data_IF_728088959967
#
_entry.id   IF_728088959967
#
_cell.length_a   1.000
_cell.length_b   1.000
_cell.length_c   1.000
_cell.angle_alpha   90.00
_cell.angle_beta   90.00
_cell.angle_gamma   90.00
#
_symmetry.space_group_name_H-M   'P 1'
#
loop_
_entity.id
_entity.type
_entity.pdbx_description
1 polymer ?
#
# COMPACT_ATOMS: atom_id res chain seq x y z
N UNK A 1 -67.67 -49.72 -24.10
CA UNK A 1 -67.09 -48.62 -25.36
C UNK A 1 -67.17 -47.39 -24.19
N UNK A 2 -66.10 -46.93 -23.96
CA UNK A 2 -65.81 -46.04 -23.20
C UNK A 2 -65.05 -44.79 -24.09
N UNK A 3 -65.58 -43.91 -24.73
CA UNK A 3 -64.88 -42.78 -24.72
C UNK A 3 -64.12 -41.83 -24.16
N UNK A 4 -62.81 -41.91 -23.35
CA UNK A 4 -62.26 -40.80 -23.03
C UNK A 4 -61.97 -39.64 -23.87
N UNK A 5 -62.48 -38.81 -23.84
CA UNK A 5 -62.36 -36.76 -24.53
C UNK A 5 -61.06 -37.05 -23.57
N UNK A 6 -60.10 -36.30 -24.75
CA UNK A 6 -58.48 -35.75 -24.23
C UNK A 6 -58.71 -34.43 -24.95
N UNK A 7 -59.18 -33.02 -23.66
CA UNK A 7 -58.96 -31.79 -23.92
C UNK A 7 -57.55 -31.19 -24.04
N UNK A 8 -56.97 -30.59 -25.49
CA UNK A 8 -55.98 -30.16 -25.78
C UNK A 8 -55.69 -28.37 -25.44
N UNK A 9 -55.12 -29.05 -23.89
CA UNK A 9 -55.21 -27.29 -23.23
C UNK A 9 -53.75 -26.33 -23.95
N UNK A 10 -54.11 -25.71 -25.00
CA UNK A 10 -53.08 -24.56 -25.72
C UNK A 10 -52.61 -23.96 -24.80
N UNK A 11 -51.30 -24.00 -24.26
CA UNK A 11 -50.58 -23.20 -23.48
C UNK A 11 -50.02 -21.61 -24.26
N UNK A 12 -50.99 -20.40 -24.04
CA UNK A 12 -49.94 -19.36 -24.51
C UNK A 12 -48.82 -18.94 -24.08
N UNK A 13 -48.05 -19.43 -23.93
CA UNK A 13 -45.84 -18.46 -23.52
C UNK A 13 -45.97 -17.28 -24.26
N UNK A 14 -46.60 -16.07 -23.14
CA UNK A 14 -46.53 -15.29 -23.02
C UNK A 14 -44.98 -14.75 -22.92
N UNK A 15 -44.14 -14.10 -23.57
CA UNK A 15 -42.97 -13.80 -23.40
C UNK A 15 -43.23 -12.72 -22.76
N UNK A 16 -43.12 -11.91 -21.86
CA UNK A 16 -42.73 -11.07 -21.02
C UNK A 16 -41.38 -10.49 -21.58
N UNK A 17 -41.30 -9.85 -22.67
CA UNK A 17 -40.32 -8.82 -23.04
C UNK A 17 -39.94 -7.93 -21.42
N UNK A 18 -39.19 -7.95 -20.82
CA UNK A 18 -38.87 -6.98 -19.45
C UNK A 18 -37.98 -6.18 -20.95
N UNK A 19 -38.15 -5.15 -21.60
CA UNK A 19 -37.58 -3.94 -22.09
C UNK A 19 -37.52 -3.53 -20.75
N UNK A 20 -35.66 -3.19 -20.31
CA UNK A 20 -35.36 -2.49 -19.27
C UNK A 20 -35.85 -1.13 -20.13
N UNK A 21 -36.44 -0.46 -19.44
CA UNK A 21 -36.74 0.86 -19.86
C UNK A 21 -35.50 2.37 -19.47
N UNK A 22 -34.73 2.47 -20.56
CA UNK A 22 -33.40 3.69 -20.63
C UNK A 22 -34.04 4.51 -20.55
N UNK A 23 -35.52 4.99 -19.35
CA UNK A 23 -35.81 6.22 -19.58
C UNK A 23 -35.82 6.57 -17.66
N UNK A 24 -34.51 6.31 -17.03
CA UNK A 24 -35.15 6.63 -15.63
C UNK A 24 -33.79 7.00 -15.18
N UNK A 25 -32.50 7.35 -15.90
CA UNK A 25 -31.48 7.50 -15.13
C UNK A 25 -31.00 8.91 -14.52
N UNK A 26 -31.14 8.93 -13.60
CA UNK A 26 -30.99 10.22 -12.49
C UNK A 26 -29.88 11.35 -13.80
N UNK A 27 -30.51 12.89 -13.29
CA UNK A 27 -29.42 13.52 -13.94
C UNK A 27 -27.90 13.35 -13.20
N UNK A 28 -27.08 13.97 -13.86
CA UNK A 28 -25.44 14.26 -13.51
C UNK A 28 -25.92 16.10 -13.83
N UNK A 29 -25.51 16.77 -12.94
CA UNK A 29 -25.72 18.35 -12.96
C UNK A 29 -23.55 18.16 -12.24
N UNK A 30 -23.11 18.88 -13.55
CA UNK A 30 -21.83 19.80 -13.48
C UNK A 30 -21.97 21.02 -12.43
N UNK A 31 -21.12 21.25 -11.60
CA UNK A 31 -20.92 22.67 -10.96
C UNK A 31 -19.45 23.10 -11.61
N UNK A 32 -19.61 23.77 -12.76
CA UNK A 32 -18.45 24.38 -12.83
C UNK A 32 -17.78 25.51 -12.49
N UNK A 33 -16.16 25.48 -11.89
CA UNK A 33 -15.38 26.32 -11.53
C UNK A 33 -14.92 27.51 -12.63
N UNK A 34 -15.12 28.36 -12.50
CA UNK A 34 -14.94 29.83 -13.97
C UNK A 34 -14.67 30.80 -13.01
N UNK A 35 -14.06 31.21 -11.69
CA UNK A 35 -13.48 31.98 -11.44
C UNK A 35 -11.88 32.36 -11.78
N UNK A 36 -11.82 33.75 -11.64
CA UNK A 36 -10.05 33.93 -11.77
C UNK A 36 -9.19 33.06 -11.65
N UNK A 37 -8.95 32.44 -10.71
CA UNK A 37 -7.93 31.66 -10.81
C UNK A 37 -7.84 30.11 -11.57
N UNK A 38 -8.73 30.18 -12.33
CA UNK A 38 -8.63 29.28 -13.33
C UNK A 38 -7.61 29.80 -14.63
N UNK A 39 -7.65 30.77 -14.59
CA UNK A 39 -6.65 31.59 -15.58
C UNK A 39 -4.94 30.56 -14.99
N UNK A 40 -4.68 30.21 -14.42
CA UNK A 40 -3.47 29.37 -13.52
C UNK A 40 -2.57 29.02 -14.26
N UNK A 41 -1.47 28.59 -14.55
CA UNK A 41 -0.93 27.60 -15.63
C UNK A 41 -0.95 26.30 -14.52
N UNK A 42 -0.82 25.57 -15.60
CA UNK A 42 -0.53 23.98 -15.31
C UNK A 42 0.06 23.11 -16.21
N UNK A 43 1.18 22.56 -16.06
CA UNK A 43 1.85 21.84 -17.51
C UNK A 43 2.04 22.44 -18.59
N UNK A 44 1.95 23.76 -18.77
CA UNK A 44 2.33 24.72 -19.93
C UNK A 44 0.75 24.98 -20.38
N UNK A 45 -0.53 24.76 -19.73
CA UNK A 45 -1.25 24.94 -20.00
C UNK A 45 -2.44 25.50 -18.90
N UNK A 46 -3.81 26.97 -19.48
CA UNK A 46 -4.80 26.98 -18.39
C UNK A 46 -4.97 25.87 -18.05
N UNK A 47 -5.81 26.15 -16.21
CA UNK A 47 -6.15 24.92 -15.47
C UNK A 47 -7.79 25.04 -16.18
N UNK A 48 -8.41 26.37 -16.74
CA UNK A 48 -9.24 26.14 -17.19
C UNK A 48 -9.55 25.23 -18.71
N UNK A 49 -8.58 25.44 -19.81
CA UNK A 49 -8.59 24.21 -20.72
C UNK A 49 -7.94 22.88 -20.03
N UNK A 50 -7.46 22.74 -19.24
CA UNK A 50 -7.52 21.05 -18.91
C UNK A 50 -8.47 20.85 -18.38
N UNK A 51 -9.33 21.27 -17.54
CA UNK A 51 -10.48 21.03 -17.10
C UNK A 51 -12.06 20.67 -18.02
N UNK A 52 -11.47 21.67 -19.08
CA UNK A 52 -13.07 22.08 -20.04
C UNK A 52 -12.43 20.61 -21.30
N UNK A 53 -11.31 19.93 -21.29
CA UNK A 53 -10.56 19.29 -22.60
C UNK A 53 -11.10 17.69 -21.35
N UNK A 54 -11.12 17.75 -20.18
CA UNK A 54 -11.30 16.41 -19.57
C UNK A 54 -12.77 16.77 -19.32
N UNK A 55 -13.25 17.71 -19.18
CA UNK A 55 -15.23 17.23 -18.63
C UNK A 55 -15.61 16.84 -20.45
N UNK A 56 -15.45 18.26 -20.82
CA UNK A 56 -15.64 17.95 -22.40
C UNK A 56 -15.50 15.74 -23.41
N UNK A 57 -14.17 15.41 -22.97
CA UNK A 57 -13.88 13.96 -22.97
C UNK A 57 -14.85 12.93 -22.67
N UNK A 58 -15.02 13.25 -21.12
CA UNK A 58 -15.99 12.38 -20.21
C UNK A 58 -17.51 12.56 -20.57
N UNK A 59 -17.69 13.65 -20.69
CA UNK A 59 -18.95 13.51 -21.13
C UNK A 59 -19.55 13.00 -22.82
N UNK A 60 -18.34 13.15 -23.53
CA UNK A 60 -18.31 12.50 -24.80
C UNK A 60 -18.17 10.78 -24.40
N UNK A 61 -17.97 10.49 -23.24
CA UNK A 61 -18.25 8.99 -23.49
C UNK A 61 -19.42 8.32 -22.80
N UNK A 62 -20.18 9.52 -21.99
CA UNK A 62 -21.64 8.99 -21.50
C UNK A 62 -22.54 8.65 -22.67
N UNK A 63 -23.48 8.06 -22.10
CA UNK A 63 -24.99 7.40 -22.72
C UNK A 63 -25.86 8.62 -23.52
N UNK A 64 -25.93 8.92 -24.48
CA UNK A 64 -26.86 10.02 -25.46
C UNK A 64 -28.16 9.84 -24.90
N UNK A 65 -28.50 9.36 -23.97
CA UNK A 65 -29.97 9.41 -23.12
C UNK A 65 -29.57 9.74 -21.56
N UNK A 66 -28.70 10.39 -21.11
CA UNK A 66 -27.87 10.53 -19.66
C UNK A 66 -28.27 11.94 -19.57
N UNK A 67 -29.36 12.70 -18.66
CA UNK A 67 -29.80 13.72 -18.53
C UNK A 67 -28.67 14.25 -18.28
N UNK A 68 -28.12 15.56 -18.52
CA UNK A 68 -26.70 16.36 -17.95
C UNK A 68 -27.61 17.56 -17.93
N UNK A 69 -26.97 18.41 -16.58
CA UNK A 69 -27.16 19.53 -16.51
C UNK A 69 -25.62 20.46 -15.86
N UNK A 70 -25.94 21.89 -16.29
CA UNK A 70 -24.38 22.61 -16.44
C UNK A 70 -24.60 24.00 -15.70
N UNK A 71 -24.23 24.03 -14.11
CA UNK A 71 -24.09 25.66 -13.93
C UNK A 71 -22.74 25.74 -13.69
N UNK A 72 -22.47 26.93 -14.09
CA UNK A 72 -21.34 27.52 -14.05
C UNK A 72 -21.22 29.01 -12.70
N UNK A 73 -20.03 28.93 -12.04
CA UNK A 73 -19.94 30.31 -11.21
C UNK A 73 -18.85 31.21 -11.80
N UNK A 74 -18.89 31.82 -11.61
CA UNK A 74 -17.67 33.24 -11.70
C UNK A 74 -17.18 33.67 -12.91
N UNK A 75 -17.82 33.65 -14.13
CA UNK A 75 -17.73 33.65 -15.12
C UNK A 75 -18.30 34.72 -15.72
N UNK A 76 -18.96 35.82 -15.53
CA UNK A 76 -19.50 36.74 -16.09
C UNK A 76 -19.17 38.36 -15.28
N UNK A 77 -18.97 37.82 -13.75
CA UNK A 77 -18.84 39.59 -13.12
C UNK A 77 -18.06 39.06 -11.79
N UNK A 78 -16.72 40.32 -12.48
CA UNK A 78 -15.34 40.27 -11.43
C UNK A 78 -16.61 40.73 -10.09
N UNK A 79 -15.69 39.72 -8.45
CA UNK A 79 -16.82 40.10 -7.15
C UNK A 79 -17.77 39.48 -6.47
N UNK A 80 -19.00 39.39 -7.67
CA UNK A 80 -19.87 38.81 -7.81
C UNK A 80 -19.98 37.96 -6.66
N UNK A 81 -20.44 37.81 -5.94
CA UNK A 81 -20.97 36.76 -4.88
C UNK A 81 -21.98 35.74 -5.55
N UNK A 82 -23.03 36.32 -6.05
CA UNK A 82 -23.99 35.87 -6.39
C UNK A 82 -23.82 35.12 -8.47
N UNK A 83 -22.54 35.35 -8.48
CA UNK A 83 -22.62 35.17 -9.88
C UNK A 83 -22.64 33.39 -10.06
N UNK A 84 -23.47 32.91 -10.50
CA UNK A 84 -23.85 31.42 -10.97
C UNK A 84 -24.77 32.17 -11.88
N UNK A 85 -24.62 30.76 -12.43
CA UNK A 85 -25.82 30.37 -13.85
C UNK A 85 -25.89 29.18 -14.50
N UNK A 86 -27.18 28.70 -14.24
CA UNK A 86 -27.76 27.22 -14.85
C UNK A 86 -27.81 27.70 -16.55
N UNK A 87 -26.39 27.32 -17.76
CA UNK A 87 -26.25 27.63 -18.81
C UNK A 87 -27.13 26.54 -19.14
N UNK A 88 -27.42 25.35 -18.89
CA UNK A 88 -27.76 23.90 -19.16
C UNK A 88 -28.40 23.37 -18.31
N UNK A 89 -29.75 23.23 -18.51
CA UNK A 89 -31.06 22.59 -17.48
C UNK A 89 -30.62 21.11 -18.08
N UNK A 90 -31.22 20.55 -16.90
CA UNK A 90 -30.79 18.61 -16.66
C UNK A 90 -31.76 17.94 -17.60
N UNK A 91 -31.63 18.39 -19.01
CA UNK A 91 -32.43 17.41 -19.83
C UNK A 91 -32.10 16.24 -20.40
N UNK A 92 -32.88 15.42 -20.94
CA UNK A 92 -31.65 14.40 -22.33
C UNK A 92 -31.48 15.40 -23.61
N UNK A 93 -30.28 14.96 -24.06
CA UNK A 93 -29.91 15.06 -25.25
C UNK A 93 -28.91 16.54 -25.13
N UNK A 94 -28.93 17.03 -23.76
CA UNK A 94 -28.45 18.12 -23.68
C UNK A 94 -26.23 17.69 -23.81
N UNK A 95 -26.07 16.81 -24.25
CA UNK A 95 -24.78 16.19 -24.35
C UNK A 95 -23.99 17.83 -24.42
N UNK A 96 -24.22 17.62 -26.22
CA UNK A 96 -23.33 19.00 -26.85
C UNK A 96 -23.83 20.39 -26.66
N UNK A 97 -24.72 20.47 -26.05
CA UNK A 97 -25.25 22.08 -25.41
C UNK A 97 -24.09 22.12 -23.89
N UNK A 98 -24.28 20.95 -23.15
CA UNK A 98 -23.03 20.83 -22.20
C UNK A 98 -21.54 21.45 -22.56
N UNK A 99 -20.94 20.60 -23.81
CA UNK A 99 -19.85 20.74 -24.13
C UNK A 99 -19.14 21.87 -24.56
N UNK A 100 -20.53 22.79 -25.76
CA UNK A 100 -20.41 23.85 -25.86
C UNK A 100 -20.60 24.77 -24.64
N UNK A 101 -20.89 25.07 -23.75
CA UNK A 101 -21.01 25.86 -22.48
C UNK A 101 -19.38 25.77 -21.52
N UNK A 102 -19.25 24.83 -21.74
CA UNK A 102 -17.70 24.76 -21.20
C UNK A 102 -16.76 24.58 -21.98
N UNK A 103 -16.67 24.70 -23.49
CA UNK A 103 -15.69 25.30 -23.57
C UNK A 103 -16.20 26.58 -24.28
N UNK A 104 -16.93 27.52 -24.10
CA UNK A 104 -17.25 29.24 -24.36
C UNK A 104 -17.06 29.92 -23.41
N UNK A 105 -17.27 29.37 -21.87
CA UNK A 105 -16.94 29.49 -20.76
C UNK A 105 -15.38 30.74 -20.41
N UNK A 106 -15.67 31.80 -19.71
CA UNK A 106 -14.16 32.29 -19.69
C UNK A 106 -14.02 33.15 -18.29
N UNK A 107 -12.71 32.43 -17.19
CA UNK A 107 -12.64 32.71 -16.09
C UNK A 107 -12.85 33.93 -15.78
N UNK A 108 -13.98 34.68 -14.59
CA UNK A 108 -13.32 35.76 -14.04
C UNK A 108 -13.40 36.28 -12.70
N UNK A 109 -14.55 36.12 -11.86
CA UNK A 109 -15.12 36.48 -10.26
C UNK A 109 -14.67 35.92 -9.78
N UNK A 110 -15.42 35.74 -8.55
CA UNK A 110 -15.24 34.57 -7.09
C UNK A 110 -15.49 33.53 -7.53
N UNK A 111 -15.30 32.64 -6.32
CA UNK A 111 -16.21 31.02 -6.15
C UNK A 111 -16.77 30.75 -4.99
N UNK A 112 -17.80 31.13 -5.32
CA UNK A 112 -19.04 31.10 -3.91
C UNK A 112 -19.21 29.93 -4.11
N UNK A 113 -19.18 28.53 -3.85
CA UNK A 113 -19.55 27.19 -3.58
C UNK A 113 -20.66 27.12 -3.18
N UNK A 114 -20.83 27.64 -1.56
CA UNK A 114 -22.30 27.30 -1.00
C UNK A 114 -22.86 27.89 -1.17
N UNK A 115 -22.75 28.96 -2.58
CA UNK A 115 -24.08 29.10 -2.90
C UNK A 115 -24.50 28.60 -4.10
N UNK A 116 -23.64 28.39 -4.68
CA UNK A 116 -23.93 27.76 -6.40
C UNK A 116 -24.39 26.10 -5.80
N UNK A 117 -23.97 25.38 -4.34
CA UNK A 117 -24.60 24.42 -4.11
C UNK A 117 -26.30 24.23 -3.59
N UNK A 118 -26.08 25.40 -2.88
CA UNK A 118 -27.68 25.67 -2.64
C UNK A 118 -28.62 25.89 -3.53
N UNK A 119 -28.26 27.11 -4.70
CA UNK A 119 -29.10 26.85 -5.74
C UNK A 119 -29.14 25.59 -6.67
N UNK A 120 -28.68 24.55 -6.44
CA UNK A 120 -28.94 23.39 -7.15
C UNK A 120 -29.53 22.30 -6.26
N UNK A 121 -29.04 22.30 -5.06
CA UNK A 121 -30.26 21.81 -4.11
C UNK A 121 -31.59 22.18 -4.56
N UNK A 122 -32.06 23.34 -4.12
CA UNK A 122 -33.16 23.93 -3.82
C UNK A 122 -34.00 23.45 -5.22
N UNK A 123 -33.83 23.54 -6.48
CA UNK A 123 -33.53 23.49 -7.31
C UNK A 123 -34.15 21.28 -7.53
N UNK A 124 -33.36 20.32 -7.32
CA UNK A 124 -33.32 19.33 -6.81
C UNK A 124 -34.56 19.32 -5.91
N UNK A 125 -34.75 19.83 -5.14
CA UNK A 125 -35.77 20.07 -4.20
C UNK A 125 -37.62 20.66 -4.63
N UNK A 126 -37.33 21.35 -5.42
CA UNK A 126 -38.25 21.72 -5.86
C UNK A 126 -38.63 21.12 -7.02
N UNK A 127 -38.21 20.01 -7.74
CA UNK A 127 -38.20 19.18 -8.59
C UNK A 127 -38.49 18.07 -8.11
N UNK A 128 -38.60 17.54 -6.97
CA UNK A 128 -38.22 16.25 -5.81
C UNK A 128 -37.65 15.81 -7.03
N UNK A 129 -36.54 15.62 -7.24
CA UNK A 129 -35.87 15.14 -8.21
C UNK A 129 -34.56 14.39 -7.87
N UNK A 130 -34.30 13.44 -7.40
CA UNK A 130 -32.55 12.75 -7.04
C UNK A 130 -31.72 13.15 -8.66
N UNK A 131 -29.92 13.66 -7.99
CA UNK A 131 -29.41 13.72 -8.85
C UNK A 131 -28.27 12.98 -8.15
N UNK A 132 -26.70 12.99 -9.14
CA UNK A 132 -26.19 13.74 -8.93
C UNK A 132 -24.80 14.67 -9.34
N UNK A 133 -24.27 15.20 -8.10
CA UNK A 133 -24.05 16.53 -8.62
C UNK A 133 -21.99 15.84 -8.56
N UNK A 134 -21.60 16.68 -9.75
CA UNK A 134 -20.24 16.96 -9.64
C UNK A 134 -19.17 18.01 -10.00
N UNK A 135 -18.67 19.12 -9.02
CA UNK A 135 -18.55 19.87 -8.52
C UNK A 135 -17.25 19.58 -8.83
N UNK A 136 -17.22 20.85 -9.38
CA UNK A 136 -14.96 20.80 -10.31
C UNK A 136 -14.57 22.26 -10.19
N UNK A 137 -13.61 22.36 -8.50
CA UNK A 137 -12.89 23.61 -8.27
C UNK A 137 -11.74 23.72 -7.98
N UNK A 138 -10.69 24.77 -8.97
CA UNK A 138 -9.45 25.07 -8.19
C UNK A 138 -8.68 25.89 -7.14
N UNK A 139 -10.23 26.23 -6.36
CA UNK A 139 -10.39 27.37 -5.16
C UNK A 139 -11.17 27.02 -4.46
N UNK A 140 -10.98 27.28 -3.23
CA UNK A 140 -11.65 27.57 -1.71
C UNK A 140 -12.79 28.30 -2.07
N UNK A 141 -13.64 28.42 -1.00
CA UNK A 141 -15.01 29.80 -0.93
C UNK A 141 -14.44 30.50 -0.59
N UNK A 142 -14.60 31.88 -1.15
CA UNK A 142 -14.16 33.19 -1.63
C UNK A 142 -15.23 34.51 -1.23
N UNK A 143 -16.72 33.51 -0.85
CA UNK A 143 -17.95 34.55 -0.85
C UNK A 143 -18.74 34.32 0.60
N UNK A 144 -17.72 33.78 1.82
CA UNK A 144 -18.02 33.99 3.41
C UNK A 144 -18.91 32.67 3.05
N UNK A 145 -19.03 31.09 2.79
CA UNK A 145 -20.22 30.16 2.85
C UNK A 145 -19.70 29.27 3.34
N UNK A 146 -20.53 28.05 4.07
CA UNK A 146 -19.88 26.89 4.16
C UNK A 146 -20.69 25.87 3.74
N UNK A 147 -20.15 25.44 2.38
CA UNK A 147 -20.76 23.90 1.59
C UNK A 147 -21.24 23.11 2.58
N UNK A 148 -20.41 22.92 3.14
CA UNK A 148 -20.42 21.70 4.25
C UNK A 148 -21.50 21.43 5.06
N UNK A 149 -21.78 22.81 5.89
CA UNK A 149 -23.33 22.92 6.35
C UNK A 149 -24.70 22.81 5.49
N UNK A 150 -24.36 23.77 4.66
CA UNK A 150 -25.31 23.32 3.36
C UNK A 150 -25.78 21.97 2.67
N UNK A 151 -24.63 21.20 2.87
CA UNK A 151 -24.77 20.01 2.18
C UNK A 151 -25.59 18.78 2.75
N UNK A 152 -24.84 18.76 3.92
CA UNK A 152 -25.28 18.38 5.33
C UNK A 152 -26.55 18.54 5.67
N UNK A 153 -27.19 19.93 5.67
CA UNK A 153 -28.47 20.34 6.25
C UNK A 153 -29.36 19.51 4.79
N UNK A 154 -29.07 19.69 3.89
CA UNK A 154 -30.01 19.15 2.93
C UNK A 154 -30.44 17.90 2.76
N UNK A 155 -29.27 17.20 3.07
CA UNK A 155 -29.28 15.69 3.37
C UNK A 155 -29.97 15.12 4.70
N UNK A 156 -30.00 16.05 5.75
CA UNK A 156 -30.97 15.40 6.63
C UNK A 156 -32.69 15.97 6.02
N UNK A 157 -32.56 16.82 5.49
CA UNK A 157 -34.34 17.22 5.54
C UNK A 157 -34.26 16.08 4.18
N UNK A 158 -33.44 15.05 3.64
CA UNK A 158 -33.91 13.87 3.12
C UNK A 158 -33.76 14.33 1.36
N UNK A 159 -33.13 15.06 0.71
CA UNK A 159 -33.12 15.46 -0.38
C UNK A 159 -32.50 14.24 -0.97
N UNK A 160 -32.31 13.76 -1.84
CA UNK A 160 -31.73 12.38 -2.53
C UNK A 160 -30.89 13.05 -3.57
N UNK A 161 -29.24 13.25 -3.16
CA UNK A 161 -28.27 13.57 -4.34
C UNK A 161 -27.41 12.90 -4.09
N UNK A 162 -26.51 12.60 -4.53
CA UNK A 162 -25.21 12.21 -4.51
C UNK A 162 -23.98 13.33 -4.66
N UNK A 163 -23.03 14.04 -3.81
CA UNK A 163 -22.01 15.19 -4.07
C UNK A 163 -20.78 14.56 -4.40
N UNK A 164 -20.31 14.66 -5.74
CA UNK A 164 -18.97 14.18 -5.58
C UNK A 164 -17.66 15.68 -5.37
N UNK A 165 -16.86 15.67 -5.23
CA UNK A 165 -16.10 17.05 -5.61
C UNK A 165 -14.89 16.86 -6.33
N UNK A 166 -14.19 17.77 -7.13
CA UNK A 166 -12.58 17.42 -7.25
C UNK A 166 -11.96 18.62 -7.47
N UNK A 167 -11.09 18.69 -6.74
CA UNK A 167 -10.43 19.70 -6.57
C UNK A 167 -9.22 19.76 -7.21
N UNK A 168 -8.92 20.83 -7.98
CA UNK A 168 -8.20 21.06 -9.56
C UNK A 168 -7.08 21.77 -9.19
N UNK A 169 -5.55 20.77 -8.91
CA UNK A 169 -4.74 21.80 -8.26
C UNK A 169 -5.12 22.79 -6.63
N UNK A 170 -5.08 22.20 -6.12
CA UNK A 170 -5.24 22.86 -4.72
C UNK A 170 -4.36 21.69 -3.54
N UNK A 171 -4.15 22.70 -2.36
CA UNK A 171 -3.44 21.86 -1.69
C UNK A 171 -4.39 21.88 -0.52
N UNK A 172 -3.44 20.59 -0.05
CA UNK A 172 -4.62 19.67 1.24
C UNK A 172 -4.85 20.75 2.55
N UNK A 173 -4.29 21.33 2.32
CA UNK A 173 -4.34 22.45 3.84
C UNK A 173 -5.78 23.20 3.57
N UNK A 174 -5.88 23.84 2.24
CA UNK A 174 -7.33 23.95 1.51
C UNK A 174 -8.29 23.27 1.41
N UNK A 175 -8.35 21.83 1.65
CA UNK A 175 -9.24 20.63 1.57
C UNK A 175 -10.34 20.03 2.09
N UNK A 176 -10.06 20.73 3.40
CA UNK A 176 -11.30 19.58 4.23
C UNK A 176 -12.60 20.19 4.38
N UNK A 177 -12.99 21.09 3.68
CA UNK A 177 -14.57 21.59 3.66
C UNK A 177 -14.98 20.89 3.18
N UNK A 178 -14.01 20.93 1.87
CA UNK A 178 -14.56 20.79 0.35
C UNK A 178 -15.09 18.75 0.39
N UNK A 179 -13.44 18.30 1.25
CA UNK A 179 -13.80 16.72 1.56
C UNK A 179 -15.19 16.42 2.88
N UNK A 180 -15.13 17.40 3.72
CA UNK A 180 -16.58 17.38 4.31
C UNK A 180 -17.84 17.58 3.31
N UNK A 181 -18.03 18.44 2.72
CA UNK A 181 -18.95 18.58 1.73
C UNK A 181 -19.55 17.33 0.75
N UNK A 182 -18.05 16.73 0.61
CA UNK A 182 -18.67 15.59 -0.38
C UNK A 182 -18.79 14.23 0.44
N UNK A 183 -18.39 14.09 1.63
CA UNK A 183 -18.34 13.11 2.49
C UNK A 183 -20.13 13.50 2.71
N UNK A 184 -20.35 14.42 3.53
CA UNK A 184 -21.90 14.65 3.71
C UNK A 184 -23.07 14.65 2.69
N UNK A 185 -22.66 14.77 1.45
CA UNK A 185 -22.97 14.78 0.20
C UNK A 185 -23.45 12.94 -0.14
N UNK A 186 -22.54 12.12 0.31
CA UNK A 186 -22.84 10.81 0.12
C UNK A 186 -21.75 10.41 -0.93
N UNK A 187 -20.80 11.39 -1.65
CA UNK A 187 -20.07 10.87 -2.48
C UNK A 187 -18.97 11.16 -2.16
N UNK A 188 -17.52 11.43 -2.93
CA UNK A 188 -16.28 11.45 -2.68
C UNK A 188 -15.54 12.75 -3.36
N UNK A 189 -14.66 13.31 -2.29
CA UNK A 189 -13.45 13.87 -2.76
C UNK A 189 -12.66 13.55 -3.53
N UNK A 190 -11.90 13.91 -4.59
CA UNK A 190 -10.84 13.82 -5.52
C UNK A 190 -9.97 14.93 -5.67
N UNK A 191 -8.66 14.65 -5.61
CA UNK A 191 -7.76 15.64 -5.81
C UNK A 191 -6.80 15.42 -6.77
N UNK A 192 -7.20 16.17 -7.67
CA UNK A 192 -6.81 16.36 -9.28
C UNK A 192 -5.62 16.93 -9.62
N UNK A 193 -3.85 16.49 -9.65
CA UNK A 193 -3.24 17.18 -9.20
C UNK A 193 -2.68 17.59 -10.53
N UNK A 194 -3.00 17.27 -11.81
CA UNK A 194 -2.65 17.34 -13.24
C UNK A 194 -4.11 16.30 -14.31
N UNK A 195 -4.03 16.77 -15.39
CA UNK A 195 -4.83 16.81 -16.46
C UNK A 195 -5.23 15.48 -16.82
N UNK A 196 -4.42 14.49 -16.36
CA UNK A 196 -4.33 12.88 -16.91
C UNK A 196 -5.40 12.37 -15.76
N UNK A 197 -4.89 12.70 -14.22
CA UNK A 197 -5.63 12.12 -13.40
C UNK A 197 -7.14 12.66 -13.27
N UNK A 198 -7.48 14.05 -13.85
CA UNK A 198 -8.62 14.94 -14.05
C UNK A 198 -9.82 13.88 -14.38
N UNK A 199 -9.10 13.41 -16.03
CA UNK A 199 -10.19 13.00 -16.84
C UNK A 199 -10.42 11.44 -16.30
N UNK A 200 -9.22 10.85 -15.79
CA UNK A 200 -9.80 9.50 -15.16
C UNK A 200 -11.08 9.67 -13.79
N UNK A 201 -10.15 10.62 -12.99
CA UNK A 201 -11.79 11.22 -11.80
C UNK A 201 -13.06 11.58 -12.33
N UNK A 202 -12.47 12.16 -13.77
CA UNK A 202 -14.17 12.44 -14.23
C UNK A 202 -14.92 10.88 -14.32
N UNK A 203 -14.53 10.32 -14.91
CA UNK A 203 -15.05 8.78 -15.54
C UNK A 203 -15.49 7.74 -13.67
N UNK A 204 -14.96 8.15 -12.99
CA UNK A 204 -14.50 7.50 -11.83
C UNK A 204 -16.11 7.85 -11.36
N UNK A 205 -16.04 9.77 -10.87
CA UNK A 205 -17.41 10.37 -10.59
C UNK A 205 -18.32 10.26 -11.16
N UNK A 206 -18.31 10.16 -12.58
CA UNK A 206 -19.83 9.71 -13.44
C UNK A 206 -20.17 8.49 -13.70
N UNK A 207 -19.64 7.57 -13.05
CA UNK A 207 -19.89 6.04 -13.00
C UNK A 207 -20.81 6.04 -11.65
N UNK A 208 -19.83 6.44 -10.55
CA UNK A 208 -20.68 6.64 -9.28
C UNK A 208 -22.02 7.77 -8.83
N UNK A 209 -22.69 7.29 -9.81
CA UNK A 209 -24.20 8.21 -9.76
C UNK A 209 -24.93 7.74 -8.37
N UNK A 210 -26.06 8.20 -7.93
CA UNK A 210 -26.74 8.57 -6.45
C UNK A 210 -27.46 7.16 -6.16
N UNK A 211 -27.93 6.24 -7.63
CA UNK A 211 -28.70 5.07 -7.48
C UNK A 211 -26.95 4.11 -6.56
N UNK A 212 -25.85 4.35 -6.31
CA UNK A 212 -24.92 3.67 -5.94
C UNK A 212 -25.05 3.75 -4.55
N UNK A 213 -24.87 2.85 -3.35
CA UNK A 213 -24.92 3.10 -1.50
C UNK A 213 -23.67 3.95 -1.68
N UNK A 214 -24.02 4.33 -0.23
CA UNK A 214 -22.72 5.72 0.11
C UNK A 214 -21.60 4.71 0.26
N UNK A 215 -20.77 5.67 0.30
CA UNK A 215 -19.12 5.04 0.42
C UNK A 215 -19.35 4.16 2.22
N UNK A 216 -19.30 3.65 1.92
CA UNK A 216 -19.28 3.01 3.69
C UNK A 216 -17.02 2.53 3.95
N UNK A 217 -16.34 2.71 3.28
CA UNK A 217 -15.14 2.16 3.83
C UNK A 217 -14.05 3.14 2.72
N UNK A 218 -12.45 3.59 3.79
CA UNK A 218 -11.75 4.47 2.88
C UNK A 218 -10.82 3.95 3.74
N UNK A 219 -9.42 4.21 2.46
CA UNK A 219 -8.06 4.12 2.19
C UNK A 219 -7.39 5.03 1.75
N UNK A 220 -6.74 5.00 3.32
CA UNK A 220 -5.29 6.07 2.77
C UNK A 220 -3.89 5.39 2.96
N UNK A 221 -3.35 6.23 2.20
CA UNK A 221 -1.88 5.32 2.01
C UNK A 221 -0.62 6.26 2.29
N UNK A 222 0.58 5.98 2.73
CA UNK A 222 1.45 6.91 2.93
C UNK A 222 2.82 5.79 3.13
N UNK A 223 3.53 6.67 2.79
CA UNK A 223 5.26 6.12 2.59
C UNK A 223 5.74 7.45 3.63
N UNK A 224 6.96 6.95 4.69
CA UNK A 224 7.90 8.09 5.01
C UNK A 224 7.20 9.43 5.65
N UNK A 225 5.66 8.99 6.42
CA UNK A 225 4.73 10.43 6.43
C UNK A 225 4.13 11.25 5.17
N UNK A 226 4.29 10.85 3.93
CA UNK A 226 3.84 11.63 2.74
C UNK A 226 2.38 10.41 2.09
N UNK A 227 1.66 11.18 1.57
CA UNK A 227 0.40 10.59 1.01
C UNK A 227 0.94 9.68 -0.77
N UNK A 228 0.68 8.05 -0.18
CA UNK A 228 0.79 7.70 -1.81
C UNK A 228 0.01 7.28 -2.59
N UNK A 229 0.16 7.43 -3.38
CA UNK A 229 -0.86 6.84 -5.08
C UNK A 229 -0.88 5.64 -4.59
N UNK A 230 -2.00 4.75 -4.56
CA UNK A 230 -2.41 3.18 -4.44
C UNK A 230 -3.44 2.69 -4.88
N UNK A 231 -3.19 1.78 -6.13
CA UNK A 231 -4.64 0.88 -6.28
C UNK A 231 -4.87 -0.22 -5.55
N UNK A 232 -5.81 -0.44 -4.94
CA UNK A 232 -7.08 -1.05 -4.09
C UNK A 232 -7.40 -2.32 -4.55
N UNK A 233 -7.43 -3.69 -4.61
CA UNK A 233 -8.40 -4.42 -5.07
C UNK A 233 -9.40 -5.00 -3.67
N UNK A 234 -10.24 -4.88 -3.74
CA UNK A 234 -10.76 -5.44 -2.28
C UNK A 234 -11.36 -6.83 -2.76
N UNK A 235 -10.78 -8.43 -1.71
CA UNK A 235 -11.17 -9.41 -2.35
C UNK A 235 -12.42 -9.71 -1.11
N UNK A 236 -13.31 -10.08 -1.36
CA UNK A 236 -14.50 -10.49 -0.84
C UNK A 236 -14.34 -12.48 -0.58
N UNK A 237 -13.43 -12.41 0.60
CA UNK A 237 -13.19 -13.63 0.81
C UNK A 237 -14.20 -14.66 1.56
N UNK A 238 -15.27 -14.17 1.47
CA UNK A 238 -16.27 -14.80 2.45
C UNK A 238 -17.54 -14.98 1.60
N UNK A 239 -18.17 -13.87 0.79
CA UNK A 239 -19.10 -14.12 -0.52
C UNK A 239 -18.28 -14.08 -1.61
N UNK A 240 -17.12 -14.33 -2.08
CA UNK A 240 -16.47 -14.57 -3.23
C UNK A 240 -17.14 -14.19 -4.30
N UNK A 241 -17.52 -12.89 -3.62
CA UNK A 241 -17.51 -11.36 -5.04
C UNK A 241 -16.40 -11.43 -6.01
N UNK A 242 -16.76 -10.74 -7.09
CA UNK A 242 -15.64 -9.91 -8.18
C UNK A 242 -15.16 -8.48 -7.31
N UNK A 243 -13.91 -8.36 -7.33
CA UNK A 243 -12.57 -7.35 -6.60
C UNK A 243 -13.55 -6.36 -6.81
N UNK A 244 -13.44 -5.33 -5.44
CA UNK A 244 -14.24 -3.67 -5.96
C UNK A 244 -12.73 -3.31 -5.97
N UNK A 245 -12.41 -2.15 -6.95
CA UNK A 245 -11.27 -1.90 -6.77
C UNK A 245 -11.39 -0.08 -6.68
N UNK A 246 -10.31 0.43 -6.21
CA UNK A 246 -10.53 1.54 -5.63
C UNK A 246 -9.04 2.29 -6.07
N UNK A 247 -8.96 3.39 -6.48
CA UNK A 247 -7.42 4.54 -6.55
C UNK A 247 -7.62 5.25 -5.03
N UNK A 248 -6.82 5.71 -4.78
CA UNK A 248 -6.39 6.60 -3.72
C UNK A 248 -6.59 8.13 -4.33
N UNK A 249 -5.29 8.14 -5.12
CA UNK A 249 -4.89 9.88 -5.98
C UNK A 249 -3.99 10.32 -4.86
N UNK A 250 -3.30 9.75 -4.25
CA UNK A 250 -2.10 10.60 -3.52
C UNK A 250 -3.21 10.93 -2.38
N UNK A 251 -4.10 10.41 -1.90
CA UNK A 251 -5.20 11.28 -1.11
C UNK A 251 -6.25 10.14 -0.19
N UNK A 252 -7.59 9.85 0.52
CA UNK A 252 -7.96 9.38 0.80
C UNK A 252 -8.87 8.98 0.11
N UNK A 253 -8.87 7.65 -0.50
CA UNK A 253 -9.49 7.06 -1.64
C UNK A 253 -11.33 6.58 -0.90
N UNK A 254 -12.51 6.67 -1.40
CA UNK A 254 -13.79 6.08 -0.53
C UNK A 254 -14.16 5.09 -1.70
N UNK A 255 -15.18 4.38 -0.90
CA UNK A 255 -15.69 3.34 -1.96
C UNK A 255 -16.36 2.66 -1.05
N UNK A 256 -17.71 2.19 -1.65
CA UNK A 256 -18.72 1.23 -1.04
C UNK A 256 -18.59 -0.26 -1.19
N UNK A 257 -18.30 -0.86 0.06
CA UNK A 257 -17.66 -2.71 0.53
C UNK A 257 -19.13 -2.94 1.18
N UNK A 258 -19.45 -4.17 0.09
CA UNK A 258 -20.95 -4.56 0.62
C UNK A 258 -20.83 -5.73 2.37
N UNK A 259 -21.29 -5.40 3.55
CA UNK A 259 -21.01 -5.78 4.48
C UNK A 259 -20.38 -7.66 4.21
N UNK A 260 -19.30 -7.62 4.87
CA UNK A 260 -18.04 -9.03 4.50
C UNK A 260 -17.05 -8.77 5.16
N UNK A 261 -16.32 -9.77 4.84
CA UNK A 261 -14.82 -9.40 5.60
C UNK A 261 -14.07 -9.68 3.99
N UNK A 262 -12.52 -9.04 3.98
CA UNK A 262 -11.97 -8.73 2.93
C UNK A 262 -10.75 -8.43 3.17
N UNK A 263 -9.71 -9.20 2.03
CA UNK A 263 -8.56 -9.30 1.94
C UNK A 263 -7.91 -8.09 1.01
N UNK A 264 -7.45 -6.88 1.16
CA UNK A 264 -7.14 -5.64 0.19
C UNK A 264 -5.88 -6.37 -0.22
N UNK A 265 -5.65 -6.18 -1.21
CA UNK A 265 -3.93 -5.95 -2.07
C UNK A 265 -3.93 -4.65 -2.61
N UNK A 266 -3.14 -4.08 -1.82
CA UNK A 266 -2.84 -2.31 -2.45
C UNK A 266 -1.49 -2.25 -2.91
N UNK A 267 -1.37 -1.77 -4.16
CA UNK A 267 -0.09 -1.84 -5.13
C UNK A 267 0.31 -0.35 -5.28
N UNK A 268 1.30 0.39 -4.98
CA UNK A 268 1.51 1.61 -5.50
C UNK A 268 1.89 1.96 -6.47
N UNK A 269 1.23 2.79 -6.82
CA UNK A 269 1.77 3.38 -8.29
C UNK A 269 2.59 4.56 -8.86
N UNK A 270 3.08 4.60 -7.91
CA UNK A 270 4.53 5.37 -7.40
C UNK A 270 5.40 5.02 -6.70
N UNK A 271 6.77 5.13 -6.74
CA UNK A 271 7.55 4.70 -6.10
C UNK A 271 8.33 3.59 -6.68
N UNK A 272 9.20 3.01 -7.34
CA UNK A 272 9.64 1.86 -7.84
C UNK A 272 10.34 0.68 -7.28
N UNK A 273 10.29 0.85 -5.86
CA UNK A 273 10.78 0.27 -4.84
C UNK A 273 10.33 -0.31 -3.90
N UNK A 274 8.88 0.17 -4.01
CA UNK A 274 7.46 -0.25 -3.11
C UNK A 274 7.15 -1.60 -3.66
N UNK A 275 7.03 -2.12 -2.79
CA UNK A 275 6.46 -3.94 -3.13
C UNK A 275 4.72 -3.49 -2.46
N UNK A 276 3.89 -4.13 -3.49
CA UNK A 276 2.90 -4.51 -2.96
C UNK A 276 2.54 -4.98 -1.48
N UNK A 277 1.63 -4.29 -1.08
CA UNK A 277 0.91 -4.70 0.89
C UNK A 277 -0.33 -5.50 0.73
N UNK A 278 -0.62 -6.96 1.43
CA UNK A 278 -1.67 -7.29 1.21
C UNK A 278 -2.01 -6.92 2.89
N UNK A 279 -3.01 -6.61 3.00
CA UNK A 279 -4.16 -6.18 4.61
C UNK A 279 -5.00 -7.46 4.55
N UNK A 280 -4.99 -8.25 5.46
CA UNK A 280 -5.68 -9.49 5.71
C UNK A 280 -6.90 -8.93 6.34
N UNK A 281 -8.64 -10.06 6.61
CA UNK A 281 -9.76 -9.64 7.63
C UNK A 281 -9.72 -8.58 7.94
N UNK A 282 -10.07 -7.31 6.34
CA UNK A 282 -10.74 -6.25 6.55
C UNK A 282 -12.16 -6.47 6.37
N UNK A 283 -12.79 -5.83 7.87
CA UNK A 283 -14.20 -6.01 7.94
C UNK A 283 -14.91 -4.75 7.35
N UNK A 284 -16.19 -4.99 6.59
CA UNK A 284 -16.75 -3.97 6.28
C UNK A 284 -18.34 -3.91 6.71
N UNK A 285 -19.09 -3.10 7.52
CA UNK A 285 -20.42 -3.12 7.98
C UNK A 285 -21.28 -1.84 7.46
N UNK A 286 -22.51 -2.50 7.48
CA UNK A 286 -23.48 -2.08 6.94
C UNK A 286 -23.96 -0.42 7.42
N UNK A 287 -23.95 0.21 8.29
CA UNK A 287 -23.97 1.61 9.40
C UNK A 287 -22.62 1.88 9.93
N UNK A 288 -21.29 1.22 9.52
CA UNK A 288 -20.42 1.80 10.22
C UNK A 288 -18.95 2.41 8.98
N UNK A 289 -18.36 3.34 9.39
CA UNK A 289 -17.90 4.19 8.02
C UNK A 289 -16.15 3.08 8.75
N UNK A 290 -15.80 2.11 7.70
CA UNK A 290 -14.53 1.69 8.28
C UNK A 290 -13.64 2.58 7.77
N UNK A 291 -12.12 2.84 8.22
CA UNK A 291 -10.69 3.61 7.83
C UNK A 291 -9.65 2.58 7.92
N UNK A 292 -8.71 2.46 6.95
CA UNK A 292 -7.73 1.72 7.25
C UNK A 292 -6.46 2.60 6.44
N UNK A 293 -5.56 3.06 7.24
CA UNK A 293 -4.43 3.43 7.50
C UNK A 293 -3.34 2.53 6.62
N UNK A 294 -2.46 2.41 5.53
CA UNK A 294 -1.79 1.83 4.80
C UNK A 294 -0.34 2.36 4.80
N UNK A 295 0.75 1.81 5.81
CA UNK A 295 2.19 1.96 5.52
C UNK A 295 3.01 1.38 4.93
N UNK A 296 3.24 2.07 4.05
CA UNK A 296 4.24 1.81 2.65
C UNK A 296 6.45 1.48 3.66
N UNK A 297 5.98 2.35 4.76
CA UNK A 297 7.11 2.66 5.75
C UNK A 297 7.93 1.50 5.96
N UNK A 298 9.26 0.94 5.63
CA UNK A 298 10.06 0.18 5.89
C UNK A 298 9.55 -0.04 7.11
N UNK A 299 9.98 -1.46 7.52
CA UNK A 299 9.94 -1.90 8.89
C UNK A 299 11.78 -1.70 9.18
N UNK A 300 12.01 -2.17 10.33
CA UNK A 300 13.18 -1.84 10.72
C UNK A 300 13.97 -3.15 11.82
N UNK A 301 14.85 -4.05 10.75
CA UNK A 301 15.58 -5.37 11.89
C UNK A 301 16.20 -4.54 12.68
N UNK A 302 16.38 -4.77 14.03
CA UNK A 302 17.45 -4.40 14.70
C UNK A 302 18.44 -5.32 15.40
N UNK A 303 19.28 -5.59 14.54
CA UNK A 303 19.88 -7.03 14.63
C UNK A 303 21.35 -7.08 15.92
N UNK A 304 21.50 -7.78 16.80
CA UNK A 304 22.53 -7.88 17.91
C UNK A 304 22.59 -9.24 17.75
N UNK A 305 24.15 -9.78 17.35
CA UNK A 305 24.84 -10.87 17.68
C UNK A 305 25.71 -10.88 18.64
N UNK A 306 25.91 -12.23 19.40
CA UNK A 306 26.77 -12.13 20.42
C UNK A 306 27.24 -13.41 20.05
N UNK A 307 28.51 -13.87 21.16
CA UNK A 307 29.16 -14.93 21.07
C UNK A 307 29.03 -15.57 22.76
N UNK A 308 28.92 -15.49 23.33
CA UNK A 308 28.85 -15.88 24.56
C UNK A 308 28.19 -14.80 25.35
N UNK A 309 27.54 -14.06 24.78
CA UNK A 309 26.93 -13.14 25.27
C UNK A 309 27.84 -11.45 25.19
N UNK A 310 28.91 -11.72 24.71
CA UNK A 310 29.56 -10.42 23.68
C UNK A 310 29.54 -10.07 22.62
N UNK A 311 29.38 -9.40 22.24
CA UNK A 311 29.33 -8.73 20.63
C UNK A 311 30.14 -9.37 20.03
N UNK A 312 29.31 -9.83 18.88
CA UNK A 312 30.35 -10.64 17.60
C UNK A 312 30.02 -10.48 16.69
N UNK A 313 31.09 -10.52 15.63
CA UNK A 313 30.77 -10.05 14.03
C UNK A 313 30.48 -11.07 13.01
N UNK A 314 29.03 -10.91 12.71
CA UNK A 314 28.53 -11.70 11.45
C UNK A 314 28.10 -10.93 10.64
N UNK A 315 27.80 -11.40 9.14
CA UNK A 315 27.10 -11.12 8.30
C UNK A 315 25.88 -11.56 8.49
N UNK A 316 24.48 -10.37 7.86
CA UNK A 316 23.40 -10.89 8.42
C UNK A 316 22.74 -11.07 6.88
N UNK A 317 22.05 -11.55 6.31
CA UNK A 317 20.93 -11.16 4.95
C UNK A 317 20.08 -11.57 5.14
N UNK A 318 19.43 -11.06 4.79
CA UNK A 318 17.67 -10.77 4.57
C UNK A 318 16.98 -11.32 3.30
N UNK A 319 16.36 -12.37 3.53
CA UNK A 319 16.13 -13.13 2.30
C UNK A 319 14.10 -12.84 1.99
N UNK A 320 13.96 -12.65 0.55
CA UNK A 320 12.65 -12.57 0.89
C UNK A 320 11.80 -14.20 0.07
N UNK A 321 10.59 -14.32 0.40
CA UNK A 321 9.81 -15.45 0.05
C UNK A 321 10.14 -16.28 -1.37
N UNK A 322 10.55 -15.16 -2.13
CA UNK A 322 11.18 -15.54 -3.39
C UNK A 322 12.84 -15.88 -3.51
N UNK A 323 13.00 -16.17 -2.43
CA UNK A 323 14.83 -16.36 -1.96
C UNK A 323 15.57 -15.37 -2.31
N UNK A 324 15.06 -14.19 -2.82
CA UNK A 324 16.21 -13.10 -3.38
C UNK A 324 16.40 -11.98 -2.24
N UNK A 325 17.92 -12.20 -2.06
CA UNK A 325 18.54 -11.34 -0.69
C UNK A 325 18.20 -9.62 -0.84
N UNK A 326 17.08 -9.06 -0.19
CA UNK A 326 16.71 -7.69 -0.13
C UNK A 326 17.60 -6.65 0.63
N UNK A 327 18.70 -7.57 1.86
CA UNK A 327 19.04 -6.28 2.40
C UNK A 327 20.52 -7.39 2.79
N UNK A 328 21.82 -6.79 3.03
CA UNK A 328 23.11 -7.35 3.56
C UNK A 328 23.60 -6.28 4.62
N UNK A 329 23.71 -6.87 5.56
CA UNK A 329 24.90 -6.08 6.71
C UNK A 329 25.88 -6.81 7.37
N UNK A 330 26.56 -6.28 8.22
CA UNK A 330 27.77 -6.89 8.91
C UNK A 330 27.29 -6.52 10.42
N UNK A 331 27.66 -6.91 11.20
CA UNK A 331 27.03 -6.42 12.77
C UNK A 331 28.58 -5.68 13.82
N UNK A 332 29.75 -6.31 13.24
CA UNK A 332 31.11 -5.78 13.68
C UNK A 332 31.19 -5.74 15.42
N UNK A 333 30.21 -6.82 15.92
CA UNK A 333 30.07 -6.64 16.73
C UNK A 333 29.28 -5.76 17.58
N UNK A 334 28.46 -4.72 17.11
CA UNK A 334 27.19 -4.05 17.78
C UNK A 334 26.26 -4.32 17.00
N UNK A 335 25.34 -3.86 17.53
CA UNK A 335 23.56 -3.38 16.73
C UNK A 335 23.64 -2.56 15.07
N UNK A 336 22.96 -3.48 14.76
CA UNK A 336 22.56 -3.16 13.62
C UNK A 336 21.01 -2.79 13.19
N UNK A 337 20.56 -1.83 12.72
CA UNK A 337 19.18 -1.30 12.32
C UNK A 337 19.53 -1.85 10.55
N UNK A 338 18.56 -2.89 9.94
CA UNK A 338 18.61 -2.80 9.01
C UNK A 338 17.16 -2.65 8.27
N UNK A 339 16.82 -1.71 7.10
CA UNK A 339 15.49 -0.92 6.88
C UNK A 339 14.64 -1.91 5.77
N UNK A 340 13.90 -2.89 5.55
CA UNK A 340 13.29 -3.40 4.45
C UNK A 340 11.99 -3.45 4.24
N UNK A 341 10.75 -3.37 2.99
CA UNK A 341 9.98 -3.24 3.02
C UNK A 341 9.18 -4.06 4.18
N UNK A 342 7.81 -4.28 4.17
CA UNK A 342 7.04 -5.01 5.11
C UNK A 342 6.73 -6.41 4.68
N UNK A 343 7.07 -7.27 5.45
CA UNK A 343 7.08 -8.60 5.16
C UNK A 343 7.31 -9.40 5.71
N UNK A 344 7.63 -10.76 5.71
CA UNK A 344 7.20 -12.13 6.30
C UNK A 344 9.46 -12.87 5.21
N UNK A 345 9.97 -12.82 6.27
CA UNK A 345 11.60 -13.12 5.39
C UNK A 345 12.23 -14.07 6.25
N UNK A 346 13.70 -14.80 5.51
CA UNK A 346 14.07 -15.54 6.10
C UNK A 346 15.14 -14.54 6.58
N UNK A 347 15.98 -14.95 7.86
CA UNK A 347 16.86 -13.78 7.78
C UNK A 347 18.37 -15.18 8.38
N UNK A 348 19.35 -14.78 7.22
CA UNK A 348 20.65 -15.60 7.52
C UNK A 348 21.56 -15.00 8.16
N UNK A 349 22.41 -15.78 9.29
CA UNK A 349 23.21 -15.61 10.28
C UNK A 349 24.33 -15.83 9.92
N UNK A 350 25.78 -15.38 9.78
CA UNK A 350 27.06 -16.19 9.93
C UNK A 350 28.15 -15.35 10.72
N UNK A 351 28.29 -16.43 11.37
CA UNK A 351 29.44 -15.74 12.47
C UNK A 351 30.59 -15.55 11.68
N UNK A 352 31.39 -14.79 11.68
CA UNK A 352 32.62 -14.75 11.62
C UNK A 352 33.71 -15.11 12.39
N UNK A 353 35.32 -15.58 12.06
CA UNK A 353 36.12 -16.24 13.18
C UNK A 353 35.74 -17.17 14.13
N UNK A 354 34.81 -18.04 13.50
CA UNK A 354 34.70 -19.10 14.70
C UNK A 354 34.66 -20.29 13.62
N UNK A 355 34.69 -21.32 14.30
CA UNK A 355 34.89 -22.25 13.81
C UNK A 355 33.75 -23.88 13.97
N UNK A 356 33.65 -24.67 13.74
CA UNK A 356 32.29 -25.71 13.88
C UNK A 356 31.19 -25.77 13.07
N UNK A 357 30.39 -26.24 13.15
CA UNK A 357 29.05 -26.89 12.52
C UNK A 357 28.53 -25.68 12.63
N UNK A 358 28.20 -25.18 13.52
CA UNK A 358 26.99 -24.14 14.03
C UNK A 358 27.91 -22.48 13.94
N UNK A 359 28.59 -22.19 12.84
CA UNK A 359 28.80 -20.96 12.59
C UNK A 359 27.72 -20.16 11.51
N UNK A 360 26.86 -20.70 11.21
CA UNK A 360 25.81 -20.41 10.48
C UNK A 360 24.09 -20.31 10.99
N UNK A 361 23.56 -19.92 11.10
CA UNK A 361 21.90 -20.23 11.61
C UNK A 361 21.25 -19.17 10.38
N UNK A 362 20.05 -19.82 10.23
CA UNK A 362 18.90 -19.12 9.44
C UNK A 362 17.43 -19.61 10.10
N UNK A 363 16.88 -18.20 10.45
CA UNK A 363 15.61 -17.93 10.92
C UNK A 363 14.72 -17.72 10.11
N UNK A 364 13.85 -18.65 9.44
CA UNK A 364 12.26 -18.54 9.03
C UNK A 364 11.19 -17.40 9.34
N UNK A 365 10.27 -17.11 8.47
CA UNK A 365 9.55 -16.80 9.01
C UNK A 365 8.94 -15.29 10.24
N UNK A 366 10.69 -14.77 10.11
CA UNK A 366 10.14 -12.88 10.39
C UNK A 366 9.57 -11.99 9.79
N UNK A 367 8.70 -11.85 11.21
CA UNK A 367 7.11 -10.87 10.65
C UNK A 367 8.27 -9.43 10.61
N UNK A 368 8.44 -8.45 9.61
CA UNK A 368 8.89 -7.30 9.87
C UNK A 368 7.75 -6.48 9.66
N UNK A 369 7.21 -6.09 10.71
CA UNK A 369 5.81 -4.71 10.37
C UNK A 369 6.21 -3.40 9.41
N UNK A 370 5.23 -2.77 9.48
CA UNK A 370 5.59 -1.44 8.66
C UNK A 370 5.91 -0.79 10.03
N UNK A 371 6.72 0.61 9.46
CA UNK A 371 6.80 1.49 10.47
C UNK A 371 7.48 1.38 12.18
N UNK A 372 8.24 -0.24 12.01
CA UNK A 372 8.19 -1.15 13.60
C UNK A 372 9.25 -1.22 13.38
N UNK A 373 10.31 -1.27 14.43
CA UNK A 373 11.73 -1.86 14.83
C UNK A 373 11.23 -3.20 15.16
N UNK A 374 11.61 -4.51 14.56
CA UNK A 374 12.07 -5.65 15.23
C UNK A 374 13.16 -6.04 16.30
N UNK A 375 13.48 -5.97 17.12
CA UNK A 375 14.53 -6.51 18.05
C UNK A 375 15.18 -7.80 17.15
N UNK A 376 15.79 -8.45 16.71
CA UNK A 376 17.02 -9.81 16.55
C UNK A 376 18.00 -9.85 17.33
N UNK A 377 18.12 -10.75 18.35
CA UNK A 377 18.82 -11.15 18.98
C UNK A 377 18.74 -12.46 18.47
N UNK A 378 20.60 -13.01 18.28
CA UNK A 378 21.29 -14.28 18.03
C UNK A 378 22.29 -14.64 19.18
N UNK A 379 22.53 -15.70 19.95
CA UNK A 379 23.74 -15.57 20.71
C UNK A 379 24.55 -16.62 20.46
N UNK A 380 26.20 -16.91 19.42
CA UNK A 380 26.23 -17.85 19.14
C UNK A 380 27.36 -18.74 20.40
N UNK A 381 26.92 -20.11 20.47
CA UNK A 381 28.44 -20.80 21.86
C UNK A 381 29.64 -21.02 21.43
N UNK A 382 30.35 -20.67 21.58
CA UNK A 382 31.94 -21.54 21.29
C UNK A 382 32.85 -21.68 23.02
N UNK A 383 33.94 -22.68 22.80
CA UNK A 383 34.65 -22.67 23.65
C UNK A 383 36.42 -22.52 22.66
N UNK A 384 37.74 -22.44 23.20
CA UNK A 384 38.50 -22.44 22.93
C UNK A 384 39.59 -23.67 22.99
N UNK A 385 39.76 -24.64 22.03
CA UNK A 385 40.71 -25.42 22.19
C UNK A 385 42.01 -24.84 21.61
N UNK A 386 42.78 -25.10 23.30
CA UNK A 386 44.73 -24.66 21.83
C UNK A 386 45.44 -26.16 22.45
N UNK A 387 46.49 -26.43 21.15
CA UNK A 387 47.03 -27.54 21.28
C UNK A 387 48.75 -27.64 21.27
N UNK A 388 49.69 -27.54 21.98
CA UNK A 388 51.20 -27.82 22.02
C UNK A 388 51.38 -29.06 21.33
N UNK A 389 52.49 -28.92 20.75
CA UNK A 389 53.15 -30.28 20.58
C UNK A 389 54.72 -30.24 20.77
N UNK A 390 54.71 -31.33 21.50
CA UNK A 390 56.45 -31.05 21.84
C UNK A 390 57.47 -32.65 21.62
N UNK A 391 58.51 -32.47 21.25
CA UNK A 391 59.68 -33.30 21.77
C UNK A 391 60.98 -33.14 22.51
N UNK A 392 61.03 -33.93 23.90
CA UNK A 392 62.47 -33.27 24.03
C UNK A 392 62.12 -32.26 25.01
N UNK A 393 60.80 -31.52 25.43
CA UNK A 393 60.52 -30.35 26.17
C UNK A 393 60.43 -29.30 24.80
N UNK A 394 60.93 -29.52 23.45
CA UNK A 394 61.01 -28.04 22.81
C UNK A 394 59.41 -28.30 22.03
N UNK A 395 58.59 -27.34 21.39
CA UNK A 395 57.80 -27.12 20.53
C UNK A 395 58.22 -27.67 19.00
N UNK A 396 57.33 -27.92 18.55
CA UNK A 396 57.39 -28.85 17.09
C UNK A 396 56.31 -28.08 16.58
N UNK A 397 56.58 -28.53 15.02
CA UNK A 397 55.87 -28.05 13.91
C UNK A 397 55.02 -29.27 13.48
N UNK A 398 53.55 -28.94 13.47
CA UNK A 398 52.61 -29.77 13.74
C UNK A 398 51.47 -29.48 12.63
N UNK A 399 51.15 -30.05 11.94
CA UNK A 399 49.53 -30.02 11.04
C UNK A 399 48.53 -30.55 12.01
N UNK A 400 47.68 -30.11 12.18
CA UNK A 400 46.41 -29.99 13.28
C UNK A 400 44.85 -30.48 12.23
N UNK A 401 44.24 -31.52 12.60
CA UNK A 401 43.42 -31.36 11.58
C UNK A 401 42.62 -31.73 12.83
N UNK A 402 41.06 -31.05 12.69
CA UNK A 402 39.93 -31.14 13.69
C UNK A 402 38.55 -31.64 13.13
N UNK A 403 37.93 -33.01 13.45
CA UNK A 403 36.78 -33.05 13.24
C UNK A 403 35.70 -33.47 13.86
N UNK A 404 34.29 -32.94 13.68
CA UNK A 404 33.00 -33.05 14.70
C UNK A 404 33.06 -34.66 14.94
N UNK A 405 32.64 -35.42 15.56
CA UNK A 405 33.06 -36.88 16.37
C UNK A 405 31.24 -37.52 15.33
N UNK A 406 30.47 -36.72 15.71
CA UNK A 406 29.49 -37.69 15.22
C UNK A 406 29.19 -37.75 13.62
N UNK A 407 29.02 -36.48 12.79
CA UNK A 407 29.44 -36.07 11.17
C UNK A 407 30.17 -36.39 10.67
N UNK A 408 31.61 -36.56 11.56
CA UNK A 408 32.89 -37.09 10.89
C UNK A 408 33.68 -36.05 9.84
N UNK A 409 32.98 -34.41 9.98
CA UNK A 409 33.00 -33.24 9.07
C UNK A 409 34.67 -32.56 9.80
N UNK A 410 34.92 -32.47 8.96
CA UNK A 410 36.27 -31.58 8.71
C UNK A 410 35.36 -30.08 9.19
N UNK A 411 35.89 -29.59 10.61
CA UNK A 411 35.56 -28.22 11.22
C UNK A 411 36.79 -27.27 10.89
N UNK A 412 37.22 -27.67 11.34
CA UNK A 412 38.97 -26.58 11.52
C UNK A 412 40.12 -27.09 11.30
N UNK A 413 41.55 -26.21 11.12
CA UNK A 413 42.59 -26.90 10.99
C UNK A 413 43.28 -26.11 10.72
N UNK A 414 44.72 -26.15 11.14
CA UNK A 414 46.04 -25.39 11.38
C UNK A 414 47.44 -25.90 11.05
N UNK A 415 48.22 -25.24 11.16
CA UNK A 415 50.01 -25.73 11.58
C UNK A 415 49.84 -24.80 12.77
N UNK A 416 50.56 -25.60 13.55
CA UNK A 416 51.31 -25.01 14.66
C UNK A 416 52.28 -24.02 14.56
N UNK A 417 53.27 -24.18 13.53
CA UNK A 417 54.69 -23.13 13.53
C UNK A 417 55.29 -23.20 14.53
N UNK A 418 55.78 -24.47 15.11
CA UNK A 418 56.31 -24.12 16.99
C UNK A 418 56.03 -23.62 18.04
N UNK A 419 54.59 -22.81 17.91
CA UNK A 419 54.01 -21.93 18.76
C UNK A 419 52.79 -22.29 19.28
N UNK A 420 52.25 -23.83 19.07
CA UNK A 420 51.02 -23.99 19.37
C UNK A 420 49.85 -23.54 18.69
N UNK A 421 48.68 -24.19 18.58
CA UNK A 421 47.05 -23.86 17.50
C UNK A 421 46.33 -23.63 18.75
N UNK A 422 45.37 -22.27 18.47
CA UNK A 422 44.54 -22.07 18.65
C UNK A 422 43.38 -21.97 17.36
N UNK A 423 41.76 -22.66 18.22
CA UNK A 423 40.88 -23.01 17.65
C UNK A 423 39.46 -22.90 18.48
N UNK A 424 38.93 -21.61 17.84
CA UNK A 424 37.60 -20.88 18.32
C UNK A 424 36.41 -22.19 17.88
N UNK A 425 35.85 -22.79 18.83
CA UNK A 425 35.26 -24.13 17.99
C UNK A 425 33.58 -23.92 19.16
N UNK A 426 32.92 -24.45 18.08
CA UNK A 426 31.34 -24.72 19.09
C UNK A 426 31.43 -25.65 20.05
N UNK A 427 30.66 -25.73 20.93
CA UNK A 427 30.41 -26.71 22.06
C UNK A 427 30.16 -28.11 21.49
N UNK A 428 30.88 -29.21 21.97
CA UNK A 428 31.00 -30.48 21.05
C UNK A 428 31.94 -31.55 21.50
N UNK A 429 31.88 -32.76 20.72
CA UNK A 429 33.27 -33.64 20.80
C UNK A 429 33.70 -33.74 19.52
N UNK A 430 34.91 -33.92 19.41
CA UNK A 430 35.72 -33.48 18.37
C UNK A 430 36.85 -34.45 18.74
N UNK A 431 37.59 -34.76 17.02
CA UNK A 431 38.13 -35.71 17.02
C UNK A 431 39.82 -34.90 16.51
N UNK A 432 40.52 -35.12 16.90
CA UNK A 432 41.87 -34.06 16.67
C UNK A 432 43.37 -34.94 16.22
N UNK A 433 43.10 -34.60 15.16
CA UNK A 433 44.44 -35.58 14.22
C UNK A 433 45.93 -34.97 14.33
N UNK A 434 47.07 -35.00 15.13
CA UNK A 434 48.19 -34.21 14.66
C UNK A 434 49.11 -34.77 13.95
N UNK A 435 49.90 -34.29 12.84
CA UNK A 435 50.78 -35.01 12.21
C UNK A 435 52.42 -33.87 12.03
N UNK A 436 53.51 -34.34 12.83
CA UNK A 436 54.78 -33.79 12.80
C UNK A 436 54.97 -33.35 11.30
N UNK A 437 55.72 -32.56 11.58
CA UNK A 437 56.42 -32.17 10.18
C UNK A 437 58.08 -31.61 10.08
N UNK A 438 58.40 -31.30 9.13
CA UNK A 438 60.16 -31.14 9.15
C UNK A 438 60.79 -32.25 9.61
N UNK A 439 61.71 -31.46 10.76
CA UNK A 439 62.65 -32.70 11.35
C UNK A 439 61.93 -34.07 11.61
N UNK A 440 60.70 -33.73 12.19
CA UNK A 440 59.79 -34.68 13.10
C UNK A 440 58.75 -35.59 12.53
N UNK A 441 58.72 -35.22 10.72
CA UNK A 441 57.83 -35.67 9.86
C UNK A 441 57.77 -37.13 9.78
N UNK A 442 58.87 -38.14 10.32
CA UNK A 442 58.91 -39.42 10.69
C UNK A 442 58.08 -40.17 11.78
N UNK A 443 57.82 -39.27 12.58
CA UNK A 443 57.18 -39.53 14.10
C UNK A 443 55.52 -39.94 13.51
N UNK A 444 55.46 -41.01 13.75
CA UNK A 444 53.58 -41.42 13.95
C UNK A 444 52.86 -40.77 14.37
N UNK A 445 51.58 -40.13 13.27
CA UNK A 445 50.33 -39.08 13.77
C UNK A 445 49.90 -39.35 14.96
N UNK A 446 49.50 -38.35 15.86
CA UNK A 446 48.62 -39.18 17.06
C UNK A 446 47.20 -38.79 17.12
N UNK A 447 46.24 -39.00 17.46
CA UNK A 447 45.00 -38.45 17.01
C UNK A 447 44.45 -38.53 18.82
N UNK A 448 43.34 -37.84 19.16
CA UNK A 448 43.12 -37.55 20.66
C UNK A 448 41.34 -37.10 20.32
N UNK A 449 40.75 -37.45 21.43
CA UNK A 449 39.71 -36.84 21.48
C UNK A 449 39.62 -35.62 22.39
N UNK A 450 38.56 -34.58 22.33
CA UNK A 450 38.22 -33.26 23.34
C UNK A 450 36.97 -32.97 23.06
N UNK A 451 36.41 -32.79 24.09
CA UNK A 451 35.15 -32.11 24.44
C UNK A 451 35.72 -30.93 24.71
N UNK A 452 34.95 -29.86 24.26
CA UNK A 452 34.76 -28.28 23.83
C UNK A 452 33.47 -27.62 24.65
N UNK A 453 33.88 -27.32 25.71
CA UNK A 453 32.40 -26.32 26.22
C UNK A 453 32.59 -24.79 26.25
N UNK A 454 30.93 -24.37 26.44
CA UNK A 454 30.80 -22.99 25.93
C UNK A 454 31.19 -22.12 26.86
N UNK A 455 32.27 -21.29 26.54
CA UNK A 455 32.74 -20.16 27.62
C UNK A 455 34.17 -20.58 28.13
N UNK A 456 35.05 -22.03 27.55
CA UNK A 456 35.64 -22.67 28.59
C UNK A 456 37.06 -22.65 27.72
N UNK A 457 38.16 -22.64 27.98
CA UNK A 457 39.20 -22.87 27.38
C UNK A 457 40.27 -24.21 27.82
N UNK A 458 40.32 -25.48 27.03
CA UNK A 458 40.83 -26.50 27.13
C UNK A 458 41.89 -26.45 26.13
N UNK A 459 43.39 -26.26 27.22
CA UNK A 459 44.48 -26.67 26.62
C UNK A 459 45.52 -28.02 26.83
N UNK A 460 45.80 -28.26 25.61
CA UNK A 460 46.24 -30.29 25.54
C UNK A 460 48.17 -29.98 25.26
N UNK A 461 48.87 -30.44 25.69
CA UNK A 461 50.68 -30.56 25.10
C UNK A 461 49.91 -32.13 25.27
N UNK A 462 50.79 -32.26 23.81
CA UNK A 462 51.42 -33.70 23.06
C UNK A 462 52.40 -33.95 23.16
N UNK A 463 53.30 -34.98 23.74
CA UNK A 463 54.67 -35.31 23.42
C UNK A 463 54.61 -36.35 21.98
N UNK A 464 55.38 -36.31 21.53
CA UNK A 464 55.94 -36.52 20.18
C UNK A 464 57.54 -37.82 20.05
#
# INVERSE_FOLDING_TARGET
MKKITFLFLTLFIVFNSQGQSLENQPPIIFIYDASGSMWGQMQGKTKMEIAANALSSTIGNLTEHQKLGFVAYGHRKEGDCEDVEFMVDAETGTKKEVIAAVKGIKPLGKTPLAYSATLVIDQLRAAKQKATIILITDGIESCDGNICEIVQAAKDEGIDFKLHIIGFGLKEEDTQQLRCAAGAGEGSYFSAANAENLGEILNVATASTVDKPANNFSVYALKNGKPLDVFVKAYDIVAKREPIMLRTYQDTGYFYLPPSKYNFEVVPLEGSDVDMITVNNVESHEHTIGHQTISFDGGKLDVFTSNNGEGWDSMVKIIDNNGKVVATTRTYGAKKEVEVNPGVYKVAIQALKMEGLQTNTELDSVVIAAAKTLPLVYDFKTGAFEIYTQVGGENIDTVVSIKEEKSGKSVAGARTYNKGAKFLLNPGNYVVTIRPLGAHKEKAAQTIEVEVKAGETHTKTLNF
#
